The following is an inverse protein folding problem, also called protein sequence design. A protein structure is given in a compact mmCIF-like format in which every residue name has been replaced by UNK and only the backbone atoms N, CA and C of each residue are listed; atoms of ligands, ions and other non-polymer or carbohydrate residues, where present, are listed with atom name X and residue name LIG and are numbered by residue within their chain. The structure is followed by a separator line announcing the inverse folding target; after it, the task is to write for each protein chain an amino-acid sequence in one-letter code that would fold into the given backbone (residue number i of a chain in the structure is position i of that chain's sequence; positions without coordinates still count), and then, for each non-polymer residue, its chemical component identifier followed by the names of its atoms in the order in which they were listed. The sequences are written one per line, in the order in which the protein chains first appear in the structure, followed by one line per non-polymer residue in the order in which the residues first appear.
data_IF_827963438067
#
_entry.id   IF_827963438067
#
_cell.length_a   1.000
_cell.length_b   1.000
_cell.length_c   1.000
_cell.angle_alpha   90.00
_cell.angle_beta   90.00
_cell.angle_gamma   90.00
#
_symmetry.space_group_name_H-M   'P 1'
#
loop_
_entity.id
_entity.type
_entity.pdbx_description
1 polymer ?
#
# COMPACT_ATOMS: atom_id res chain seq x y z
N UNK A 1 19.77 -1.57 -33.31
CA UNK A 1 20.42 -0.44 -34.20
C UNK A 1 19.08 0.09 -34.32
N UNK A 2 18.54 1.05 -34.29
CA UNK A 2 17.32 1.55 -34.76
C UNK A 2 17.84 2.58 -35.76
N UNK A 3 17.30 1.91 -36.95
CA UNK A 3 16.86 2.86 -38.50
C UNK A 3 16.44 4.31 -38.12
N UNK A 4 16.78 4.91 -38.03
CA UNK A 4 16.61 6.66 -38.36
C UNK A 4 16.10 7.14 -39.75
N UNK A 5 14.69 6.81 -40.30
CA UNK A 5 14.51 7.61 -41.21
C UNK A 5 14.94 8.64 -41.95
N UNK A 6 15.88 8.56 -42.79
CA UNK A 6 16.66 9.66 -43.46
C UNK A 6 16.09 11.08 -44.44
N UNK A 7 14.62 10.84 -44.40
CA UNK A 7 13.79 11.74 -44.90
C UNK A 7 13.04 12.33 -43.92
N UNK A 8 12.20 13.97 -44.21
CA UNK A 8 11.98 14.16 -42.93
C UNK A 8 10.46 13.97 -43.14
N UNK A 9 9.93 13.73 -44.26
CA UNK A 9 8.38 13.04 -44.10
C UNK A 9 8.48 11.06 -43.34
N UNK A 10 9.68 10.76 -43.64
CA UNK A 10 9.20 9.04 -43.04
C UNK A 10 9.30 9.19 -41.73
N UNK A 11 10.05 10.30 -41.26
CA UNK A 11 10.36 11.15 -39.96
C UNK A 11 9.17 11.58 -39.00
N UNK A 12 8.55 11.92 -39.76
CA UNK A 12 7.32 12.96 -39.53
C UNK A 12 6.13 12.00 -39.21
N UNK A 13 5.97 10.83 -40.41
CA UNK A 13 5.40 9.49 -40.21
C UNK A 13 5.60 8.50 -38.72
N UNK A 14 7.15 8.50 -38.75
CA UNK A 14 7.29 7.22 -37.48
C UNK A 14 6.35 8.39 -36.15
N UNK A 15 6.96 10.10 -35.98
CA UNK A 15 6.61 10.67 -35.00
C UNK A 15 4.97 10.11 -34.67
N UNK A 16 4.44 10.70 -35.56
CA UNK A 16 3.05 10.48 -35.74
C UNK A 16 2.66 9.49 -35.04
N UNK A 17 3.10 7.84 -35.68
CA UNK A 17 2.33 6.62 -34.78
C UNK A 17 3.07 6.36 -33.66
N UNK A 18 3.92 6.95 -33.43
CA UNK A 18 4.37 7.10 -31.69
C UNK A 18 3.16 7.78 -30.97
N UNK A 19 2.86 9.16 -31.56
CA UNK A 19 2.11 9.75 -30.39
C UNK A 19 0.46 9.65 -30.44
N UNK A 20 0.40 8.42 -31.78
CA UNK A 20 -1.04 7.82 -32.22
C UNK A 20 -1.21 6.36 -31.40
N UNK A 21 0.14 6.09 -30.67
CA UNK A 21 0.51 4.61 -29.97
C UNK A 21 0.09 5.44 -28.30
N UNK A 22 0.86 6.22 -28.28
CA UNK A 22 0.89 7.04 -26.61
C UNK A 22 -0.14 7.33 -26.63
N UNK A 23 -1.28 8.27 -27.11
CA UNK A 23 -2.77 8.89 -26.98
C UNK A 23 -3.50 7.63 -26.83
N UNK A 24 -3.28 6.18 -27.94
CA UNK A 24 -4.45 4.86 -27.47
C UNK A 24 -4.14 4.42 -26.12
N UNK A 25 -2.59 4.16 -25.84
CA UNK A 25 -2.18 3.51 -24.04
C UNK A 25 -2.79 4.79 -23.11
N UNK A 26 -2.38 5.87 -23.42
CA UNK A 26 -3.41 6.61 -22.02
C UNK A 26 -4.63 6.82 -22.05
N UNK A 27 -5.16 6.64 -23.14
CA UNK A 27 -6.91 6.39 -23.07
C UNK A 27 -6.75 5.31 -22.86
N UNK A 28 -6.49 4.08 -23.26
CA UNK A 28 -6.87 2.45 -22.43
C UNK A 28 -5.95 2.44 -21.10
N UNK A 29 -4.94 3.12 -20.81
CA UNK A 29 -4.87 3.48 -19.12
C UNK A 29 -5.62 4.03 -18.54
N UNK A 30 -6.16 5.25 -18.81
CA UNK A 30 -7.04 6.06 -18.09
C UNK A 30 -9.08 5.31 -18.50
N UNK A 31 -8.89 5.18 -19.07
CA UNK A 31 -10.50 4.78 -19.09
C UNK A 31 -10.73 3.37 -18.96
N UNK A 32 -10.31 2.33 -19.10
CA UNK A 32 -10.45 1.33 -18.99
C UNK A 32 -10.13 0.72 -17.73
N UNK A 33 -8.83 0.93 -17.09
CA UNK A 33 -8.59 0.77 -15.90
C UNK A 33 -8.98 0.95 -14.98
N UNK A 34 -10.07 1.75 -15.01
CA UNK A 34 -10.38 3.25 -13.90
C UNK A 34 -11.92 2.97 -13.88
N UNK A 35 -12.87 2.20 -14.71
CA UNK A 35 -14.07 1.83 -14.73
C UNK A 35 -14.48 0.97 -14.13
N UNK A 36 -14.72 1.58 -12.53
CA UNK A 36 -15.28 0.26 -11.60
C UNK A 36 -17.09 0.32 -11.51
N UNK A 37 -17.59 -0.48 -11.51
CA UNK A 37 -19.06 -0.77 -11.41
C UNK A 37 -19.04 0.32 -10.24
N UNK A 38 -20.74 0.61 -10.26
CA UNK A 38 -20.83 1.34 -9.03
C UNK A 38 -21.31 0.71 -8.30
N UNK A 39 -21.25 -0.41 -8.02
CA UNK A 39 -21.67 -1.34 -6.85
C UNK A 39 -20.62 -1.73 -5.91
N UNK A 40 -19.32 -1.99 -6.84
CA UNK A 40 -18.12 -1.34 -6.47
C UNK A 40 -17.34 -0.26 -5.30
N UNK A 41 -17.63 0.75 -5.48
CA UNK A 41 -17.91 1.88 -4.98
C UNK A 41 -18.08 2.13 -3.82
N UNK A 42 -19.70 1.43 -3.59
CA UNK A 42 -20.08 1.37 -2.05
C UNK A 42 -19.42 -0.39 -1.39
N UNK A 43 -18.79 -1.06 -1.77
CA UNK A 43 -18.23 -1.98 -1.70
C UNK A 43 -17.12 -1.62 -0.63
N UNK A 44 -15.94 -0.47 -1.67
CA UNK A 44 -14.74 -0.18 -1.57
C UNK A 44 -15.11 0.76 -0.30
N UNK A 45 -16.42 1.65 0.04
CA UNK A 45 -16.54 2.91 0.83
C UNK A 45 -17.12 1.79 2.06
N UNK A 46 -17.64 0.74 1.98
CA UNK A 46 -18.16 0.15 3.65
C UNK A 46 -16.92 -0.65 4.05
N UNK A 47 -15.75 -1.21 3.38
CA UNK A 47 -14.72 -1.62 3.73
C UNK A 47 -13.92 -1.10 4.25
N UNK A 48 -13.76 -0.02 3.81
CA UNK A 48 -12.83 1.26 4.11
C UNK A 48 -12.96 1.86 5.52
N UNK A 49 -14.43 2.46 5.34
CA UNK A 49 -15.44 2.76 6.72
C UNK A 49 -15.07 1.96 7.66
N UNK A 50 -15.15 0.97 7.85
CA UNK A 50 -15.62 -0.35 9.07
C UNK A 50 -13.48 -0.64 9.00
N UNK A 51 -13.23 -0.72 8.11
CA UNK A 51 -11.94 -1.06 8.57
C UNK A 51 -11.29 -0.14 9.12
N UNK A 52 -11.38 0.88 8.84
CA UNK A 52 -10.11 2.45 9.42
C UNK A 52 -10.91 2.62 10.96
N UNK A 53 -12.40 2.80 10.39
CA UNK A 53 -13.17 3.49 11.79
C UNK A 53 -12.74 2.29 13.29
N UNK A 54 -12.95 0.93 12.83
CA UNK A 54 -12.46 0.15 13.58
C UNK A 54 -11.07 0.37 14.35
N UNK A 55 -9.83 0.99 13.41
CA UNK A 55 -9.26 1.17 14.12
C UNK A 55 -9.01 2.55 15.12
N UNK A 56 -9.67 3.19 14.14
CA UNK A 56 -10.34 4.82 14.87
C UNK A 56 -10.81 4.61 16.04
N UNK A 57 -12.12 3.82 16.84
CA UNK A 57 -12.51 3.33 17.61
C UNK A 57 -11.99 2.79 18.81
N UNK A 58 -10.81 2.08 18.32
CA UNK A 58 -10.08 1.55 18.91
C UNK A 58 -8.80 2.48 20.02
N UNK A 59 -8.55 3.22 19.03
CA UNK A 59 -8.17 4.65 19.54
C UNK A 59 -8.67 5.40 20.71
N UNK A 60 -9.83 5.83 19.91
CA UNK A 60 -10.71 6.93 21.08
C UNK A 60 -11.20 6.11 22.10
N UNK A 61 -11.55 5.06 22.39
CA UNK A 61 -11.93 4.02 23.74
C UNK A 61 -10.78 3.32 24.36
N UNK A 62 -9.23 3.69 23.89
CA UNK A 62 -8.00 3.42 24.72
C UNK A 62 -7.93 2.15 25.75
N UNK A 63 -8.61 0.99 24.50
CA UNK A 63 -8.66 -0.71 24.77
C UNK A 63 -7.18 -0.69 25.08
N UNK A 64 -6.44 -0.31 24.72
CA UNK A 64 -4.54 -0.44 24.89
C UNK A 64 -3.96 0.29 26.12
N UNK A 65 -3.77 0.30 26.90
CA UNK A 65 -3.04 0.45 28.01
C UNK A 65 -1.95 1.63 27.65
N UNK A 66 -2.00 2.41 26.94
CA UNK A 66 -1.04 3.43 26.07
C UNK A 66 -1.67 4.78 25.10
N UNK A 67 -1.66 6.02 25.42
CA UNK A 67 -2.05 7.20 24.51
C UNK A 67 -1.44 6.90 23.42
N UNK A 68 -0.57 5.73 22.70
CA UNK A 68 0.05 5.59 21.94
C UNK A 68 -0.96 6.08 20.70
N UNK A 69 -0.01 6.66 19.63
CA UNK A 69 -1.08 6.51 18.34
C UNK A 69 -1.59 5.67 17.68
N UNK A 70 -2.84 5.10 17.35
CA UNK A 70 -3.37 3.34 17.24
C UNK A 70 -3.07 3.71 15.70
N UNK A 71 -3.84 4.83 15.04
CA UNK A 71 -4.20 5.10 13.80
C UNK A 71 -3.20 6.15 12.74
N UNK A 72 -2.11 5.25 12.35
CA UNK A 72 -1.35 5.62 11.93
C UNK A 72 -1.26 5.76 10.34
N UNK A 73 -0.88 6.97 9.40
CA UNK A 73 -1.13 6.86 8.03
C UNK A 73 -1.14 5.98 7.11
N UNK A 74 -0.29 4.83 7.45
CA UNK A 74 0.07 3.78 6.78
C UNK A 74 -1.60 3.24 6.57
N UNK A 75 -1.90 2.77 7.53
CA UNK A 75 -3.38 2.01 7.44
C UNK A 75 -4.52 2.94 6.24
N UNK A 76 -4.38 4.24 6.50
CA UNK A 76 -5.22 5.06 5.11
C UNK A 76 -4.62 4.25 3.39
N UNK A 77 -3.40 4.17 3.41
CA UNK A 77 -3.17 4.25 2.22
C UNK A 77 -3.15 2.34 2.62
N UNK A 78 -3.29 1.54 3.28
CA UNK A 78 -3.44 0.46 2.62
C UNK A 78 -4.46 -0.10 2.52
N UNK A 79 -5.48 0.82 3.11
CA UNK A 79 -7.23 0.61 2.71
C UNK A 79 -7.01 1.28 1.65
N UNK A 80 -6.74 1.79 1.07
CA UNK A 80 -6.86 2.15 -0.77
C UNK A 80 -6.59 0.57 -1.51
N UNK A 81 -5.43 0.17 -1.37
CA UNK A 81 -4.97 -0.79 -1.58
C UNK A 81 -6.13 -2.03 -1.29
N UNK A 82 -6.54 -2.60 -0.29
CA UNK A 82 -7.07 -3.61 -0.01
C UNK A 82 -8.75 -3.33 0.12
N UNK A 83 -9.35 -2.47 0.02
CA UNK A 83 -10.54 -2.46 -0.60
C UNK A 83 -10.95 -1.45 -1.99
N UNK A 84 -9.89 -0.63 -2.46
CA UNK A 84 -9.87 -0.12 -3.72
C UNK A 84 -9.51 -0.30 -4.63
N UNK A 85 -8.18 -1.75 -4.52
CA UNK A 85 -7.74 -2.60 -5.19
C UNK A 85 -7.37 -4.04 -5.03
N UNK A 86 -8.51 -4.62 -4.61
CA UNK A 86 -8.62 -6.17 -4.16
C UNK A 86 -8.07 -7.04 -5.59
N UNK A 87 -7.96 -6.94 -6.33
CA UNK A 87 -7.45 -7.60 -7.44
C UNK A 87 -5.98 -7.33 -7.05
N UNK A 88 -5.43 -6.94 -6.80
CA UNK A 88 -3.78 -5.80 -7.28
C UNK A 88 -2.92 -7.15 -5.81
N UNK A 89 -1.66 -7.45 -6.79
CA UNK A 89 -1.12 -8.25 -5.75
C UNK A 89 -0.45 -8.07 -4.69
N UNK A 90 -0.10 -6.19 -5.09
CA UNK A 90 0.26 -5.47 -3.67
C UNK A 90 -0.77 -5.65 -2.43
N UNK A 91 -2.12 -5.86 -2.56
CA UNK A 91 -3.14 -6.00 -1.98
C UNK A 91 -2.89 -7.25 -1.13
N UNK A 92 -2.81 -7.95 -1.10
CA UNK A 92 -2.75 -9.04 -1.10
C UNK A 92 -2.16 -9.53 0.52
N UNK A 93 -3.41 -10.84 1.43
CA UNK A 93 -2.64 -10.79 2.75
C UNK A 93 -1.98 -11.04 3.38
N UNK A 94 -0.68 -11.72 2.39
CA UNK A 94 0.95 -12.05 2.54
C UNK A 94 1.51 -10.35 2.44
N UNK A 95 1.37 -9.58 1.15
CA UNK A 95 1.59 -8.24 1.23
C UNK A 95 1.28 -7.63 2.44
N UNK A 96 0.01 -7.19 2.49
CA UNK A 96 -0.14 -6.66 3.88
C UNK A 96 0.53 -6.91 5.03
N UNK A 97 0.15 -7.84 5.31
CA UNK A 97 0.80 -8.15 7.02
C UNK A 97 2.44 -8.25 6.81
N UNK A 98 3.00 -9.12 6.16
CA UNK A 98 4.40 -9.00 6.22
C UNK A 98 5.25 -7.90 5.43
N UNK A 99 4.91 -7.04 4.38
CA UNK A 99 5.07 -5.52 4.18
C UNK A 99 5.06 -4.92 5.57
N UNK A 100 4.10 -4.73 6.01
CA UNK A 100 3.97 -3.90 7.24
C UNK A 100 5.10 -4.01 8.71
N UNK A 101 5.14 -5.19 8.23
CA UNK A 101 6.28 -5.90 10.07
C UNK A 101 7.01 -6.10 9.38
N UNK A 102 7.66 -6.04 8.15
CA UNK A 102 9.06 -5.90 7.78
C UNK A 102 9.72 -4.56 7.37
N UNK A 103 8.70 -3.76 7.49
CA UNK A 103 8.83 -2.53 7.47
C UNK A 103 8.95 -1.23 8.61
N UNK A 104 8.16 -2.05 9.58
CA UNK A 104 8.00 -1.58 11.16
C UNK A 104 9.14 -1.91 11.68
N UNK A 105 9.73 -3.19 11.80
CA UNK A 105 11.40 -3.42 12.08
C UNK A 105 12.16 -2.59 11.75
N UNK A 106 12.33 -3.19 10.11
CA UNK A 106 13.44 -1.75 9.80
C UNK A 106 13.10 -0.02 9.97
N UNK A 107 12.01 0.06 9.99
CA UNK A 107 11.78 1.73 10.36
C UNK A 107 12.70 1.83 11.90
N UNK A 108 11.89 0.81 12.73
CA UNK A 108 12.53 1.21 14.11
C UNK A 108 14.06 0.58 14.38
N UNK A 109 14.34 -0.33 14.01
CA UNK A 109 16.01 -0.43 13.78
C UNK A 109 17.11 0.74 13.16
N UNK A 110 16.94 1.02 12.57
CA UNK A 110 17.24 2.32 11.20
C UNK A 110 17.29 3.42 12.62
N UNK A 111 15.84 3.68 13.37
CA UNK A 111 16.07 4.98 13.79
C UNK A 111 16.78 4.44 15.23
N UNK A 112 16.90 3.45 15.50
CA UNK A 112 17.65 2.91 17.11
C UNK A 112 19.45 3.12 17.08
N UNK A 113 19.63 2.54 15.56
CA UNK A 113 21.28 2.03 15.25
C UNK A 113 21.84 3.60 14.62
N UNK A 114 21.40 4.03 14.55
CA UNK A 114 21.84 5.56 13.79
C UNK A 114 21.57 6.64 14.70
N UNK A 115 22.59 7.64 13.95
CA UNK A 115 22.36 9.56 15.04
C UNK A 115 21.39 9.96 14.34
N UNK A 116 20.70 10.81 15.23
CA UNK A 116 19.37 11.57 14.82
C UNK A 116 19.74 12.48 13.89
N UNK A 117 19.55 12.03 12.23
CA UNK A 117 19.64 12.56 11.26
C UNK A 117 18.24 12.40 9.96
N UNK A 118 16.96 13.21 10.73
CA UNK A 118 16.17 12.48 9.93
C UNK A 118 15.77 12.20 8.57
N UNK A 119 16.71 12.72 7.96
CA UNK A 119 16.93 13.03 6.22
C UNK A 119 17.36 11.75 5.77
N UNK A 120 18.62 11.19 7.06
CA UNK A 120 19.33 9.82 6.48
C UNK A 120 18.38 8.73 6.73
N UNK A 121 18.08 8.71 8.37
CA UNK A 121 17.54 7.94 8.94
C UNK A 121 16.20 7.80 7.99
N UNK A 122 15.24 7.82 7.83
CA UNK A 122 14.37 8.49 6.95
C UNK A 122 14.24 8.12 5.51
N UNK A 123 15.03 7.95 4.36
CA UNK A 123 16.05 7.28 3.47
C UNK A 123 16.23 5.97 3.58
N UNK A 124 17.43 5.71 4.26
CA UNK A 124 17.71 3.91 4.61
C UNK A 124 16.29 3.72 5.43
N UNK A 125 15.31 3.73 5.87
CA UNK A 125 14.32 3.15 6.52
C UNK A 125 12.91 2.75 5.43
N UNK A 126 13.00 3.77 4.87
CA UNK A 126 12.31 3.39 2.88
C UNK A 126 12.83 2.77 2.74
N UNK A 127 14.02 3.09 2.04
CA UNK A 127 14.93 2.20 0.94
C UNK A 127 15.13 0.87 1.43
N UNK A 128 15.50 0.16 2.65
CA UNK A 128 16.11 -0.92 2.65
C UNK A 128 14.38 -1.69 2.96
N UNK A 129 13.12 -1.04 3.21
CA UNK A 129 12.36 -1.87 4.10
C UNK A 129 11.46 -2.01 2.36
N UNK A 130 12.10 -1.30 1.14
CA UNK A 130 11.36 -2.05 -0.45
C UNK A 130 12.51 -2.63 -0.80
N UNK A 131 13.63 -3.03 -0.50
CA UNK A 131 14.71 -3.98 -0.98
C UNK A 131 13.97 -5.18 0.00
N UNK A 132 13.73 -5.44 1.30
CA UNK A 132 13.12 -6.28 1.99
C UNK A 132 12.26 -7.26 1.24
N UNK A 133 10.73 -6.21 1.45
CA UNK A 133 9.91 -6.27 0.45
C UNK A 133 9.51 -6.99 -0.84
N UNK A 134 10.90 -6.48 -1.61
CA UNK A 134 11.43 -7.15 -2.81
C UNK A 134 11.99 -8.69 -2.45
N UNK A 135 12.69 -8.38 -2.11
CA UNK A 135 13.81 -9.96 -1.21
C UNK A 135 12.48 -11.11 -0.58
N UNK A 136 11.72 -10.95 -0.04
CA UNK A 136 10.77 -11.75 0.71
C UNK A 136 9.58 -11.82 -0.39
N UNK A 137 9.69 -10.92 -1.17
CA UNK A 137 8.22 -10.92 -2.33
C UNK A 137 6.80 -10.59 -1.58
N UNK A 138 6.89 -9.65 -0.72
CA UNK A 138 5.81 -9.17 0.54
C UNK A 138 5.69 -7.62 -0.25
N UNK A 139 5.84 -7.32 -1.58
CA UNK A 139 6.02 -6.04 -1.37
C UNK A 139 4.05 -5.08 -1.26
N UNK A 140 4.41 -4.34 -0.64
CA UNK A 140 3.41 -3.29 -0.01
C UNK A 140 3.65 -1.66 0.45
N UNK A 141 3.45 -1.03 -0.86
CA UNK A 141 3.55 0.12 -0.97
C UNK A 141 3.18 1.06 0.77
N UNK A 142 2.45 0.71 1.28
CA UNK A 142 2.17 1.16 2.50
C UNK A 142 2.77 0.77 3.52
N UNK A 143 3.66 -0.37 3.68
CA UNK A 143 4.79 -0.71 4.44
C UNK A 143 5.95 0.42 4.45
N UNK A 144 6.05 1.41 3.37
CA UNK A 144 7.19 1.58 3.04
C UNK A 144 7.18 3.04 3.97
N UNK A 145 5.61 3.71 4.04
CA UNK A 145 5.14 4.85 5.11
C UNK A 145 5.33 4.03 6.88
N UNK A 146 5.07 2.84 6.73
CA UNK A 146 5.11 2.46 8.21
C UNK A 146 6.35 2.44 8.60
N UNK A 147 7.40 2.16 7.88
CA UNK A 147 9.22 2.48 8.12
C UNK A 147 9.36 3.97 8.69
N UNK A 148 8.81 4.86 7.64
CA UNK A 148 8.48 6.21 7.47
C UNK A 148 8.61 6.60 9.00
N UNK A 149 7.24 6.08 9.65
CA UNK A 149 6.58 6.93 10.50
C UNK A 149 7.31 6.39 11.72
N UNK A 150 7.98 5.11 11.53
CA UNK A 150 8.80 4.83 12.78
C UNK A 150 10.04 6.08 13.30
N UNK A 151 10.20 6.32 12.11
CA UNK A 151 11.12 7.65 12.01
C UNK A 151 10.78 9.17 12.11
N UNK A 152 9.85 9.52 11.40
CA UNK A 152 8.99 11.05 11.89
C UNK A 152 8.19 10.55 12.92
N UNK A 153 7.79 9.94 13.13
CA UNK A 153 6.52 9.80 14.60
C UNK A 153 6.90 10.15 15.75
N UNK A 154 5.43 10.83 16.08
CA UNK A 154 5.58 11.33 17.69
C UNK A 154 6.68 10.47 18.52
N UNK A 155 6.93 11.16 19.64
CA UNK A 155 7.83 10.92 20.65
C UNK A 155 7.06 9.74 21.00
N UNK A 156 5.76 9.55 21.27
CA UNK A 156 5.05 8.54 21.78
C UNK A 156 5.13 7.40 21.11
N UNK A 157 5.44 7.37 19.54
CA UNK A 157 5.46 6.42 18.43
C UNK A 157 7.09 6.39 18.89
N UNK A 158 8.15 6.83 19.01
CA UNK A 158 9.85 6.37 19.02
C UNK A 158 9.66 5.60 20.70
N UNK A 159 9.27 6.13 21.76
CA UNK A 159 9.01 5.22 23.06
C UNK A 159 8.96 4.01 22.79
N UNK A 160 7.54 3.48 21.77
CA UNK A 160 7.11 2.31 22.05
C UNK A 160 8.31 1.24 21.23
N UNK A 161 9.27 1.61 21.00
CA UNK A 161 10.30 0.94 20.27
C UNK A 161 9.91 -0.28 19.15
N UNK A 162 10.33 -1.08 19.60
CA UNK A 162 10.12 -2.94 18.36
C UNK A 162 8.65 -3.16 18.89
N UNK A 163 7.93 -2.31 20.47
CA UNK A 163 6.58 -2.39 20.34
C UNK A 163 5.87 -2.08 19.66
N UNK A 164 5.90 -1.31 18.77
CA UNK A 164 5.56 -0.51 17.51
C UNK A 164 5.51 -1.02 16.63
N UNK A 165 5.94 -2.56 16.32
CA UNK A 165 6.06 -3.53 15.36
C UNK A 165 4.40 -4.30 16.13
N UNK A 166 4.35 -4.91 17.16
CA UNK A 166 2.77 -5.41 17.54
C UNK A 166 1.67 -4.51 17.65
N UNK A 167 2.42 -3.38 18.51
CA UNK A 167 1.06 -2.19 18.45
C UNK A 167 1.92 -1.00 18.57
N UNK A 168 1.38 -0.27 17.39
CA UNK A 168 -0.12 -0.34 16.48
C UNK A 168 0.30 -0.90 15.41
N UNK A 169 1.23 -1.47 14.63
CA UNK A 169 1.08 -2.02 13.15
C UNK A 169 0.63 -3.11 13.37
N UNK A 170 0.78 -4.25 13.80
CA UNK A 170 0.84 -5.56 14.05
C UNK A 170 -0.81 -5.68 13.75
N UNK A 171 -1.64 -5.11 15.08
CA UNK A 171 -2.86 -5.33 15.46
C UNK A 171 -3.89 -4.13 14.71
N UNK A 172 -3.28 -3.18 13.98
CA UNK A 172 -4.39 -2.54 12.50
C UNK A 172 -3.73 -3.28 11.58
N UNK A 173 -3.05 -3.54 10.98
CA UNK A 173 -3.21 -4.89 10.00
C UNK A 173 -3.90 -5.77 10.36
N UNK A 174 -3.94 -6.24 11.06
CA UNK A 174 -4.87 -7.58 11.33
C UNK A 174 -6.56 -7.32 11.99
N UNK A 175 -6.65 -6.20 12.20
CA UNK A 175 -8.29 -5.53 11.94
C UNK A 175 -8.52 -5.16 10.33
N UNK A 176 -7.33 -4.16 9.63
CA UNK A 176 -7.52 -4.09 8.40
C UNK A 176 -7.89 -6.07 7.31
N UNK A 177 -7.27 -6.62 7.67
CA UNK A 177 -7.20 -7.93 7.34
C UNK A 177 -8.76 -8.80 7.54
N UNK A 178 -8.86 -8.82 8.66
CA UNK A 178 -10.04 -9.53 8.69
C UNK A 178 -11.09 -8.89 8.27
N UNK A 179 -11.06 -7.20 8.27
CA UNK A 179 -12.18 -6.44 7.12
C UNK A 179 -12.61 -7.09 6.26
N UNK A 180 -11.44 -6.92 5.61
CA UNK A 180 -11.02 -7.21 4.12
C UNK A 180 -11.74 -8.61 3.42
N UNK A 181 -11.36 -9.78 4.41
CA UNK A 181 -11.72 -11.12 4.14
C UNK A 181 -12.98 -11.05 4.67
N UNK A 182 -13.44 -10.24 5.26
CA UNK A 182 -15.32 -10.55 5.36
C UNK A 182 -16.04 -9.63 4.61
N UNK A 183 -15.36 -8.32 4.29
CA UNK A 183 -16.07 -7.53 3.39
C UNK A 183 -16.31 -7.46 1.67
N UNK A 184 -14.65 -8.10 1.45
CA UNK A 184 -14.85 -8.08 0.08
C UNK A 184 -15.06 -9.39 -0.52
N UNK A 185 -16.03 -10.11 0.61
CA UNK A 185 -15.95 -11.24 0.09
C UNK A 185 -17.83 -11.71 -0.07
N UNK A 186 -18.31 -10.32 0.35
CA UNK A 186 -19.66 -10.44 0.53
C UNK A 186 -20.65 -10.52 -0.80
N UNK A 187 -19.85 -9.63 -1.68
CA UNK A 187 -20.17 -9.11 -3.18
C UNK A 187 -19.80 -10.68 -3.81
N UNK A 188 -20.69 -10.84 -5.05
CA UNK A 188 -20.53 -12.54 -6.14
C UNK A 188 -19.69 -12.22 -6.45
N UNK A 189 -18.93 -10.74 -7.36
CA UNK A 189 -18.33 -10.64 -8.00
C UNK A 189 -16.61 -10.04 -7.65
N UNK A 190 -16.61 -10.12 -6.20
CA UNK A 190 -15.38 -9.92 -5.42
C UNK A 190 -14.56 -11.18 -4.81
N UNK A 191 -13.85 -11.04 -5.09
CA UNK A 191 -12.80 -12.31 -4.19
C UNK A 191 -11.54 -12.10 -3.70
N UNK A 192 -11.53 -12.34 -2.28
CA UNK A 192 -10.22 -12.18 -1.64
C UNK A 192 -10.20 -13.01 -0.35
N UNK A 193 -8.62 -13.50 -0.72
CA UNK A 193 -7.63 -13.22 -1.84
C UNK A 193 -8.02 -13.67 -2.79
N UNK A 194 -7.55 -12.41 -3.38
CA UNK A 194 -7.34 -12.64 -5.34
C UNK A 194 -6.71 -14.07 -5.35
N UNK A 195 -7.71 -14.82 -6.30
CA UNK A 195 -7.32 -16.08 -6.88
C UNK A 195 -7.48 -15.67 -8.66
N UNK A 196 -6.78 -16.06 -9.16
CA UNK A 196 -6.71 -16.27 -10.70
C UNK A 196 -7.23 -18.05 -10.89
N UNK A 197 -8.80 -17.36 -11.21
CA UNK A 197 -9.67 -18.56 -11.62
C UNK A 197 -9.36 -18.77 -13.59
N UNK A 198 -9.08 -20.02 -13.77
CA UNK A 198 -7.81 -20.34 -14.74
C UNK A 198 -9.04 -20.31 -15.74
N UNK A 199 -8.71 -19.29 -17.22
CA UNK A 199 -9.84 -18.82 -18.05
C UNK A 199 -10.62 -20.02 -18.05
N UNK A 200 -11.83 -20.16 -17.84
CA UNK A 200 -13.29 -21.02 -18.34
C UNK A 200 -13.52 -21.08 -19.92
#
# INVERSE_FOLDING_TARGET
VFDIPTSGSAYFAVLMKRIHRAYRISKYVVYRQTIVEPMDHLWTFVGAFIGVGAIGLMQDHGVLLTDAVFLIGSFGASAVLVFGATNSPLAQPRNLVFGHLISALIGVTVYKLLPDMLWLTSALAVSLSIVAMQMTRTMHPPGGATALIANIGSEQIKELGFGFVLYPVMCGVLILLVVALVVNNLPRDRNYPYRDRPWR
#
